data_IF_073227167867
#
_entry.id   IF_073227167867
#
_cell.length_a   1.000
_cell.length_b   1.000
_cell.length_c   1.000
_cell.angle_alpha   90.00
_cell.angle_beta   90.00
_cell.angle_gamma   90.00
#
_symmetry.space_group_name_H-M   'P 1'
#
loop_
_entity.id
_entity.type
_entity.pdbx_description
1 polymer ?
#
# COMPACT_ATOMS: atom_id res chain seq x y z
N UNK A 1 -8.64 19.66 -8.76
CA UNK A 1 -8.83 19.15 -7.89
C UNK A 1 -7.51 18.12 -8.16
N UNK A 2 -6.08 17.96 -7.54
CA UNK A 2 -5.16 17.19 -7.69
C UNK A 2 -5.27 16.32 -6.87
N UNK A 3 -5.67 14.44 -7.29
CA UNK A 3 -6.08 14.06 -6.81
C UNK A 3 -4.48 12.36 -7.32
N UNK A 4 -3.76 12.71 -5.70
CA UNK A 4 -2.01 11.90 -5.80
C UNK A 4 -3.25 10.21 -5.92
N UNK A 5 -2.57 9.59 -6.70
CA UNK A 5 -2.40 8.21 -6.52
C UNK A 5 -1.79 7.47 -5.99
N UNK A 6 -1.53 6.75 -5.04
CA UNK A 6 -0.35 6.26 -4.20
C UNK A 6 -0.59 4.20 -4.78
N UNK A 7 0.49 3.92 -5.15
CA UNK A 7 0.58 2.69 -5.29
C UNK A 7 1.40 2.04 -4.50
N UNK A 8 1.44 0.77 -4.01
CA UNK A 8 1.46 -0.34 -3.11
C UNK A 8 2.15 -1.78 -3.79
N UNK A 9 3.21 -1.73 -4.25
CA UNK A 9 3.64 -3.47 -4.69
C UNK A 9 3.91 -4.30 -3.83
N UNK A 10 3.70 -5.32 -3.36
CA UNK A 10 4.00 -6.19 -2.79
C UNK A 10 4.38 -7.93 -3.21
N UNK A 11 5.73 -7.79 -3.09
CA UNK A 11 6.16 -9.16 -4.12
C UNK A 11 6.14 -10.66 -2.91
N UNK A 12 5.68 -10.31 -1.76
CA UNK A 12 5.32 -11.45 -0.74
C UNK A 12 4.03 -11.04 0.07
N UNK A 13 3.00 -11.01 0.53
CA UNK A 13 2.40 -11.01 1.75
C UNK A 13 2.01 -12.23 2.58
N UNK A 14 3.04 -11.91 3.52
CA UNK A 14 2.43 -13.14 5.08
C UNK A 14 0.81 -13.28 4.88
N UNK A 15 0.16 -12.41 4.96
CA UNK A 15 -0.95 -12.43 5.21
C UNK A 15 -2.21 -13.17 3.93
N UNK A 16 -1.04 -13.80 3.14
CA UNK A 16 -2.29 -14.34 2.00
C UNK A 16 -3.03 -15.37 2.05
N UNK A 17 -2.90 -16.07 3.44
CA UNK A 17 -4.11 -16.94 3.54
C UNK A 17 -5.08 -16.23 4.39
N UNK A 18 -4.91 -15.20 4.61
CA UNK A 18 -6.47 -14.81 5.36
C UNK A 18 -6.73 -13.57 3.78
N UNK A 19 -6.01 -13.12 3.49
CA UNK A 19 -6.44 -11.96 2.41
C UNK A 19 -7.35 -12.38 1.38
N UNK A 20 -7.03 -13.60 0.64
CA UNK A 20 -8.30 -14.13 -0.10
C UNK A 20 -9.34 -14.07 0.12
N UNK A 21 -10.02 -13.65 1.68
CA UNK A 21 -11.32 -13.16 2.36
C UNK A 21 -11.37 -11.75 2.14
N UNK A 22 -10.30 -10.76 2.82
CA UNK A 22 -9.84 -9.31 2.59
C UNK A 22 -10.53 -8.40 0.82
N UNK A 23 -10.20 -9.66 -0.28
CA UNK A 23 -10.25 -8.94 -1.29
C UNK A 23 -11.53 -8.62 -1.75
N UNK A 24 -12.42 -8.67 -1.01
CA UNK A 24 -14.20 -8.48 -1.58
C UNK A 24 -14.48 -7.45 -0.74
N UNK A 25 -13.65 -6.72 0.36
CA UNK A 25 -14.29 -5.70 0.56
C UNK A 25 -13.39 -5.37 1.77
N UNK A 26 -11.80 -4.74 1.23
CA UNK A 26 -10.82 -3.49 1.86
C UNK A 26 -11.78 -2.19 1.58
N UNK A 27 -12.40 -1.83 2.59
CA UNK A 27 -13.28 -0.34 2.89
C UNK A 27 -12.12 0.85 3.08
N UNK A 28 -11.40 0.08 4.08
CA UNK A 28 -10.27 1.02 5.00
C UNK A 28 -8.88 0.03 4.69
N UNK A 29 -7.57 1.34 4.62
CA UNK A 29 -6.28 0.61 5.26
C UNK A 29 -5.69 1.71 6.09
N UNK A 30 -4.85 0.95 6.82
CA UNK A 30 -4.66 1.67 7.72
C UNK A 30 -3.13 1.73 7.99
N UNK A 31 -2.63 2.98 7.92
CA UNK A 31 -1.34 3.18 7.74
C UNK A 31 -0.77 3.50 9.38
N UNK A 32 -0.25 2.81 10.51
CA UNK A 32 -0.03 2.91 11.46
C UNK A 32 1.72 3.25 11.77
N UNK A 33 1.99 4.81 12.03
CA UNK A 33 3.29 5.07 12.37
C UNK A 33 3.49 5.12 13.98
N UNK A 34 4.62 5.68 14.34
CA UNK A 34 5.05 6.54 15.35
C UNK A 34 4.09 7.41 15.89
N UNK A 35 4.03 8.31 14.64
CA UNK A 35 3.18 9.62 14.40
C UNK A 35 1.69 10.00 14.90
N UNK A 36 0.98 8.05 14.16
CA UNK A 36 -0.29 8.08 14.53
C UNK A 36 -0.50 7.15 13.35
N UNK A 37 -1.92 6.96 13.30
CA UNK A 37 -3.28 6.07 12.44
C UNK A 37 -3.54 6.97 11.13
N UNK A 38 -2.98 6.58 10.23
CA UNK A 38 -3.80 7.17 8.82
C UNK A 38 -4.81 6.00 8.27
N UNK A 39 -5.47 7.07 7.99
CA UNK A 39 -6.77 6.29 7.74
C UNK A 39 -7.24 6.40 6.17
N UNK A 40 -6.43 5.45 4.99
CA UNK A 40 -6.98 5.51 4.11
C UNK A 40 -7.99 4.80 3.19
N UNK A 41 -8.67 4.96 2.00
CA UNK A 41 -9.66 4.04 1.52
C UNK A 41 -8.86 3.84 0.26
N UNK A 42 -8.51 2.56 -0.08
CA UNK A 42 -7.90 1.92 -0.97
C UNK A 42 -9.05 1.73 -2.43
N UNK A 43 -8.56 1.98 -3.38
CA UNK A 43 -9.54 2.29 -4.86
C UNK A 43 -9.63 0.52 -5.34
N UNK A 44 -8.09 0.19 -4.97
CA UNK A 44 -8.64 -1.75 -5.52
C UNK A 44 -7.26 -2.07 -5.09
N UNK A 45 -6.91 -4.08 -4.83
CA UNK A 45 -6.60 -4.66 -4.63
C UNK A 45 -6.21 -5.43 -5.91
N UNK A 46 -5.28 -5.68 -6.70
CA UNK A 46 -4.94 -6.53 -7.49
C UNK A 46 -4.17 -7.58 -7.15
N UNK A 47 -4.55 -8.76 -7.46
CA UNK A 47 -3.20 -9.94 -7.51
C UNK A 47 -2.60 -10.26 -8.82
N UNK A 48 -1.21 -10.03 -8.75
CA UNK A 48 -0.70 -10.27 -9.64
C UNK A 48 -0.07 -11.70 -9.79
N UNK A 49 -0.55 -13.13 -10.29
CA UNK A 49 0.21 -14.09 -10.09
C UNK A 49 1.27 -14.28 -11.09
N UNK A 50 2.29 -14.15 -10.85
CA UNK A 50 3.60 -14.50 -11.91
C UNK A 50 3.40 -15.77 -12.26
N UNK A 51 3.07 -16.34 -13.50
CA UNK A 51 2.86 -17.78 -13.60
C UNK A 51 4.53 -18.58 -13.33
N UNK A 52 4.22 -19.73 -12.25
CA UNK A 52 5.53 -20.36 -12.32
C UNK A 52 6.36 -20.95 -10.78
N UNK A 53 6.10 -19.43 -10.12
CA UNK A 53 6.89 -19.99 -8.62
C UNK A 53 5.88 -19.19 -7.47
N UNK A 54 4.96 -19.92 -6.25
CA UNK A 54 4.70 -19.40 -5.38
C UNK A 54 4.24 -18.01 -5.04
N UNK A 55 4.98 -17.34 -5.86
CA UNK A 55 5.16 -15.31 -5.44
C UNK A 55 3.75 -14.72 -6.35
N UNK A 56 2.67 -14.60 -5.52
CA UNK A 56 1.44 -13.82 -5.88
C UNK A 56 1.97 -12.44 -5.55
N UNK A 57 2.44 -11.61 -6.69
CA UNK A 57 2.20 -10.51 -6.53
C UNK A 57 1.02 -9.51 -6.18
N UNK A 58 1.08 -8.66 -4.74
CA UNK A 58 -0.34 -8.02 -4.62
C UNK A 58 0.32 -6.25 -4.68
N UNK A 59 -0.79 -5.97 -5.71
CA UNK A 59 -0.99 -4.30 -5.88
C UNK A 59 -1.98 -3.67 -4.99
N UNK A 60 -1.67 -2.68 -4.65
CA UNK A 60 -2.83 -2.20 -3.68
C UNK A 60 -2.70 -0.82 -3.62
N UNK A 61 -3.55 0.08 -4.59
CA UNK A 61 -3.86 1.40 -4.88
C UNK A 61 -5.29 1.83 -3.89
N UNK A 62 -4.49 3.40 -3.82
CA UNK A 62 -5.46 4.52 -3.37
C UNK A 62 -5.78 6.00 -3.38
N UNK A 63 -6.57 6.72 -3.46
CA UNK A 63 -6.24 7.70 -3.74
C UNK A 63 -6.60 9.16 -2.58
N UNK A 64 -5.46 10.27 -2.76
CA UNK A 64 -5.40 10.89 -1.57
C UNK A 64 -5.60 12.12 -2.44
N UNK A 65 -6.79 12.61 -2.14
CA UNK A 65 -7.21 14.20 -2.48
C UNK A 65 -6.88 15.27 -1.68
N UNK A 66 -5.87 15.35 -0.23
CA UNK A 66 -5.81 16.13 0.68
C UNK A 66 -4.09 16.08 0.30
N UNK A 67 -3.34 17.30 -0.32
CA UNK A 67 -1.68 16.85 0.04
C UNK A 67 -1.37 16.93 1.08
N UNK A 68 -1.85 17.56 2.49
CA UNK A 68 -1.60 17.20 3.63
C UNK A 68 -1.73 15.79 4.39
N UNK A 69 -2.80 14.85 3.65
CA UNK A 69 -2.30 13.93 3.79
C UNK A 69 -1.27 13.05 3.05
N UNK A 70 -0.87 13.78 1.76
CA UNK A 70 -0.30 12.72 0.67
C UNK A 70 1.25 12.72 1.57
N UNK A 71 1.44 14.14 1.95
CA UNK A 71 2.62 14.33 2.77
C UNK A 71 3.03 13.65 3.76
N UNK A 72 1.25 12.84 4.75
CA UNK A 72 1.46 12.22 5.50
C UNK A 72 2.14 10.60 5.07
N UNK A 73 1.30 10.44 4.35
CA UNK A 73 1.63 9.05 3.46
C UNK A 73 3.28 8.50 3.35
N UNK A 74 3.81 10.11 2.16
CA UNK A 74 4.80 9.70 1.75
C UNK A 74 5.28 9.87 2.94
N UNK A 75 5.93 10.45 4.44
CA UNK A 75 6.50 10.57 5.26
C UNK A 75 6.55 8.90 5.94
N UNK A 76 5.51 8.49 6.21
CA UNK A 76 5.13 7.04 6.53
C UNK A 76 5.54 6.05 5.40
N UNK A 77 6.05 6.41 3.99
CA UNK A 77 6.44 5.50 3.41
C UNK A 77 8.17 5.76 3.22
N UNK A 78 8.73 7.02 3.72
CA UNK A 78 9.84 7.19 3.69
C UNK A 78 10.41 6.39 5.25
N UNK A 79 9.66 6.27 5.97
CA UNK A 79 10.37 5.58 7.15
C UNK A 79 9.92 4.23 6.92
N UNK A 80 8.91 3.59 6.19
CA UNK A 80 8.78 2.47 6.17
C UNK A 80 10.30 1.68 5.35
N UNK A 81 10.33 2.21 4.40
CA UNK A 81 11.07 2.23 3.66
C UNK A 81 13.00 2.26 3.96
N UNK A 82 12.96 2.93 4.84
CA UNK A 82 14.29 3.26 5.53
C UNK A 82 14.63 1.87 6.73
N UNK A 83 13.19 1.50 6.98
CA UNK A 83 13.26 0.61 8.70
C UNK A 83 13.53 -0.69 7.81
N UNK A 84 12.88 -0.97 6.06
CA UNK A 84 12.77 -2.13 5.48
C UNK A 84 14.12 -1.70 4.69
N UNK A 85 14.95 -1.35 3.96
CA UNK A 85 16.02 -1.47 3.64
C UNK A 85 15.10 -1.12 2.03
N UNK A 86 14.48 -0.45 1.81
CA UNK A 86 13.82 -0.06 0.38
C UNK A 86 14.43 1.40 0.37
N UNK A 87 14.90 1.27 -1.25
CA UNK A 87 14.96 2.56 -1.54
C UNK A 87 13.96 3.34 -2.64
N UNK A 88 14.15 5.07 -2.15
CA UNK A 88 12.58 5.80 -3.14
C UNK A 88 13.41 5.93 -4.23
N UNK A 89 12.86 5.63 -5.45
CA UNK A 89 13.31 5.93 -7.06
C UNK A 89 12.19 6.84 -7.45
N UNK A 90 12.98 8.32 -7.18
CA UNK A 90 11.96 9.27 -8.09
C UNK A 90 12.77 9.17 -9.56
N UNK A 91 11.68 8.62 -10.45
CA UNK A 91 11.46 9.01 -11.93
C UNK A 91 10.95 10.43 -12.47
#
# INVERSE_FOLDING_TARGET
SDTKIVVLMFDRLQATESFRSFTNKINKLWLKDEEGNIEVAPGGIKFLSADESDFSQVECSFEVESEENFERVMRFLHRYAEANGFEFKSN
#
